data_IF_297550609286
#
_entry.id   IF_297550609286
#
_cell.length_a   1.000
_cell.length_b   1.000
_cell.length_c   1.000
_cell.angle_alpha   90.00
_cell.angle_beta   90.00
_cell.angle_gamma   90.00
#
_symmetry.space_group_name_H-M   'P 1'
#
loop_
_entity.id
_entity.type
_entity.pdbx_description
1 polymer ?
#
# COMPACT_ATOMS: atom_id res chain seq x y z
N UNK A 1 -6.18 4.77 -22.88
CA UNK A 1 -5.54 5.77 -21.62
C UNK A 1 -6.26 7.04 -21.54
N UNK A 2 -6.04 6.93 -20.05
CA UNK A 2 -6.25 8.30 -19.18
C UNK A 2 -5.63 8.74 -18.81
N UNK A 3 -5.21 9.92 -18.71
CA UNK A 3 -4.10 10.66 -17.86
C UNK A 3 -4.97 11.49 -17.05
N UNK A 4 -4.74 12.44 -15.62
CA UNK A 4 -5.06 13.55 -14.74
C UNK A 4 -4.11 14.46 -15.26
N UNK A 5 -4.95 15.28 -15.49
CA UNK A 5 -3.97 16.91 -15.59
C UNK A 5 -4.17 17.89 -14.58
N UNK A 6 -2.96 18.21 -13.88
CA UNK A 6 -3.38 18.89 -12.72
C UNK A 6 -3.16 20.29 -13.21
N UNK A 7 -3.59 21.80 -12.88
CA UNK A 7 -3.46 23.05 -13.46
C UNK A 7 -2.19 23.86 -12.31
N UNK A 8 -1.43 24.10 -12.38
CA UNK A 8 -0.46 24.69 -11.25
C UNK A 8 0.22 23.41 -9.95
N UNK A 9 0.57 22.48 -10.14
CA UNK A 9 1.19 21.45 -9.37
C UNK A 9 2.13 21.85 -9.54
N UNK A 10 2.37 22.20 -7.69
CA UNK A 10 3.91 22.45 -7.61
C UNK A 10 4.40 20.84 -7.23
N UNK A 11 6.00 21.18 -7.39
CA UNK A 11 6.56 19.70 -7.46
C UNK A 11 6.19 18.84 -6.15
N UNK A 12 5.93 19.29 -5.36
CA UNK A 12 5.58 18.86 -3.42
C UNK A 12 4.32 18.35 -4.01
N UNK A 13 3.25 18.69 -4.97
CA UNK A 13 2.15 18.16 -4.93
C UNK A 13 2.29 17.00 -6.41
N UNK A 14 3.44 16.81 -6.89
CA UNK A 14 3.24 15.73 -8.25
C UNK A 14 4.55 14.47 -7.68
N UNK A 15 4.96 14.81 -7.16
CA UNK A 15 5.89 13.80 -6.18
C UNK A 15 4.98 13.47 -4.80
N UNK A 16 5.18 11.66 -4.59
CA UNK A 16 4.65 11.36 -3.48
C UNK A 16 5.54 11.40 -2.16
N UNK A 17 5.05 12.10 -1.29
CA UNK A 17 6.43 12.97 -0.06
C UNK A 17 6.08 11.84 1.02
N UNK A 18 4.79 10.72 1.35
CA UNK A 18 4.56 9.90 2.35
C UNK A 18 5.95 9.03 2.51
N UNK A 19 6.78 8.70 3.07
CA UNK A 19 7.52 8.05 3.84
C UNK A 19 6.70 6.67 3.86
N UNK A 20 6.74 5.36 3.79
CA UNK A 20 5.82 4.17 3.89
C UNK A 20 7.15 3.27 4.02
N UNK A 21 6.38 2.02 4.91
CA UNK A 21 6.90 0.82 5.34
C UNK A 21 6.01 -0.12 4.69
N UNK A 22 6.00 -1.43 4.22
CA UNK A 22 5.36 -2.05 3.98
C UNK A 22 5.85 -3.22 4.82
N UNK A 23 5.11 -3.29 6.05
CA UNK A 23 5.20 -4.67 7.21
C UNK A 23 5.29 -5.83 6.84
N UNK A 24 4.07 -5.67 5.51
CA UNK A 24 3.66 -7.76 4.84
C UNK A 24 3.34 -7.48 4.05
N UNK A 25 3.35 -8.55 3.01
CA UNK A 25 2.86 -9.16 2.06
C UNK A 25 1.64 -9.96 1.95
N UNK A 26 0.70 -9.41 1.33
CA UNK A 26 -0.75 -9.97 1.70
C UNK A 26 -0.87 -11.11 0.06
N UNK A 27 -0.86 -11.47 -0.17
CA UNK A 27 -0.76 -12.75 -1.83
C UNK A 27 -1.91 -13.21 -1.68
N UNK A 28 -3.40 -12.51 -2.40
CA UNK A 28 -4.28 -13.42 -2.26
C UNK A 28 -4.75 -13.93 -3.88
N UNK A 29 -5.49 -14.81 -3.75
CA UNK A 29 -6.39 -15.85 -4.95
C UNK A 29 -6.83 -14.22 -5.70
N UNK A 30 -6.32 -14.70 -7.23
CA UNK A 30 -7.07 -12.92 -8.01
C UNK A 30 -8.08 -13.03 -8.20
N UNK A 31 -9.21 -14.12 -7.62
CA UNK A 31 -10.49 -13.66 -7.37
C UNK A 31 -10.90 -12.70 -6.09
N UNK A 32 -10.26 -13.06 -5.56
CA UNK A 32 -10.33 -12.38 -4.40
C UNK A 32 -9.86 -11.10 -4.15
N UNK A 33 -8.45 -10.68 -4.93
CA UNK A 33 -7.96 -9.59 -5.09
C UNK A 33 -8.42 -8.87 -6.41
N UNK A 34 -9.41 -9.19 -7.08
CA UNK A 34 -10.09 -8.46 -7.98
C UNK A 34 -11.71 -7.84 -7.15
N UNK A 35 -11.67 -8.76 -6.44
CA UNK A 35 -13.07 -8.62 -5.28
C UNK A 35 -12.84 -7.30 -4.57
N UNK A 36 -11.61 -7.32 -3.87
CA UNK A 36 -11.23 -6.34 -3.33
C UNK A 36 -10.80 -4.79 -4.06
N UNK A 37 -10.33 -5.34 -5.28
CA UNK A 37 -10.30 -3.63 -6.33
C UNK A 37 -11.41 -3.10 -6.42
N UNK A 38 -12.55 -3.91 -6.55
CA UNK A 38 -13.97 -3.65 -6.83
C UNK A 38 -14.79 -2.80 -5.42
N UNK A 39 -14.43 -3.42 -4.60
CA UNK A 39 -14.96 -2.79 -3.56
C UNK A 39 -13.84 -2.55 -2.17
N UNK A 40 -12.65 -1.55 -2.16
CA UNK A 40 -11.67 -1.08 -0.89
C UNK A 40 -12.03 -0.92 0.00
N UNK A 41 -13.91 -0.74 0.40
CA UNK A 41 -14.43 -0.05 1.52
C UNK A 41 -15.08 -1.53 2.27
N UNK A 42 -15.30 -2.48 1.50
CA UNK A 42 -15.62 -3.69 2.27
C UNK A 42 -14.93 -4.09 3.43
N UNK A 43 -15.43 -4.72 4.39
CA UNK A 43 -14.73 -5.53 5.40
C UNK A 43 -13.89 -6.66 4.62
N UNK A 44 -12.86 -6.35 5.06
CA UNK A 44 -11.86 -7.73 4.68
C UNK A 44 -11.35 -8.74 5.69
N UNK A 45 -11.38 -9.71 6.24
CA UNK A 45 -10.55 -11.00 7.04
C UNK A 45 -9.23 -10.46 6.88
N UNK A 46 -8.72 -9.98 6.26
CA UNK A 46 -6.98 -9.90 5.83
C UNK A 46 -6.51 -9.03 6.46
N UNK A 47 -7.19 -7.78 5.87
CA UNK A 47 -7.22 -6.36 6.72
C UNK A 47 -7.45 -6.73 8.50
N UNK A 48 -8.48 -7.30 8.79
CA UNK A 48 -8.88 -7.30 10.02
C UNK A 48 -7.89 -8.16 10.64
N UNK A 49 -7.38 -8.96 10.39
CA UNK A 49 -6.10 -10.16 11.13
C UNK A 49 -4.59 -9.19 11.35
N UNK A 50 -4.84 -8.05 10.23
CA UNK A 50 -3.35 -7.70 10.05
C UNK A 50 -3.44 -5.78 10.64
N UNK A 51 -4.53 -5.38 11.05
CA UNK A 51 -4.64 -3.84 11.35
C UNK A 51 -3.55 -3.25 12.72
N UNK A 52 -3.58 -4.64 13.20
CA UNK A 52 -2.45 -3.95 14.62
C UNK A 52 -1.15 -3.43 13.90
N UNK A 53 -0.49 -3.75 12.18
CA UNK A 53 0.34 -3.29 11.53
C UNK A 53 0.44 -2.58 11.31
N UNK A 54 -0.80 -1.88 10.83
CA UNK A 54 -1.04 -0.52 10.36
C UNK A 54 -1.31 1.24 11.11
N UNK A 55 -0.36 1.90 11.05
CA UNK A 55 -0.36 2.92 11.82
C UNK A 55 0.64 3.89 11.15
N UNK A 56 1.17 5.38 11.70
CA UNK A 56 1.93 6.10 11.53
C UNK A 56 2.61 6.28 12.93
N UNK A 57 3.69 6.13 12.44
CA UNK A 57 5.10 6.15 13.50
C UNK A 57 5.32 7.83 13.63
N UNK A 58 5.98 7.70 14.79
CA UNK A 58 6.47 9.29 15.02
C UNK A 58 7.51 10.18 14.68
N UNK A 59 7.88 9.36 13.34
CA UNK A 59 8.38 10.17 11.92
C UNK A 59 7.70 10.62 11.04
N UNK A 60 6.23 10.02 10.97
CA UNK A 60 5.14 10.51 9.94
C UNK A 60 5.69 9.23 9.23
N UNK A 61 6.31 7.87 9.00
CA UNK A 61 6.34 6.90 8.17
C UNK A 61 4.77 6.11 8.15
N UNK A 62 4.90 5.91 6.91
CA UNK A 62 3.43 5.49 6.93
C UNK A 62 3.57 3.25 7.29
N UNK A 63 2.97 3.24 7.88
CA UNK A 63 2.94 1.41 8.18
C UNK A 63 1.83 1.03 7.34
N UNK A 64 2.01 0.05 6.35
CA UNK A 64 0.68 -0.15 5.46
C UNK A 64 1.40 -2.00 5.39
N UNK A 65 0.39 -2.36 4.75
CA UNK A 65 0.63 -4.14 4.38
C UNK A 65 0.28 -3.62 2.55
N UNK A 66 0.99 -4.43 2.25
CA UNK A 66 1.02 -4.82 0.57
C UNK A 66 0.29 -5.55 -0.11
N UNK A 67 -0.98 -5.62 -0.73
CA UNK A 67 -1.73 -6.59 -1.04
C UNK A 67 -1.75 -6.77 -2.51
N UNK A 68 -1.77 -7.84 -2.95
CA UNK A 68 -1.41 -7.93 -4.57
C UNK A 68 -1.77 -9.89 -4.87
N UNK A 69 -1.65 -10.42 -6.10
CA UNK A 69 -2.26 -11.81 -6.40
C UNK A 69 -0.69 -12.30 -7.40
N UNK A 70 -0.75 -13.56 -6.96
CA UNK A 70 0.25 -13.98 -7.70
C UNK A 70 0.66 -13.77 -9.08
N UNK A 71 0.40 -13.67 -10.10
CA UNK A 71 0.55 -12.77 -10.97
C UNK A 71 0.07 -11.83 -11.53
N UNK A 72 0.15 -11.15 -10.72
CA UNK A 72 0.09 -9.30 -10.62
C UNK A 72 1.23 -8.37 -10.56
N UNK A 73 1.81 -7.40 -11.29
CA UNK A 73 2.69 -7.53 -11.01
C UNK A 73 2.85 -5.37 -10.46
N UNK A 74 1.12 -5.34 -9.62
CA UNK A 74 0.99 -4.66 -9.05
C UNK A 74 0.71 -4.65 -7.42
N UNK A 75 0.38 -4.12 -6.72
CA UNK A 75 -0.47 -4.33 -5.61
C UNK A 75 -0.69 -2.98 -4.88
N UNK A 76 -1.67 -2.59 -4.00
CA UNK A 76 -2.13 -1.81 -3.36
C UNK A 76 -1.51 -1.90 -1.83
N UNK A 77 -1.14 -0.56 -1.87
CA UNK A 77 -0.61 -0.05 -0.20
C UNK A 77 -2.05 0.09 0.59
N UNK A 78 -2.44 -0.28 1.77
CA UNK A 78 -3.50 -0.53 2.78
C UNK A 78 -2.71 -0.46 4.06
N UNK A 79 -3.40 0.97 4.22
CA UNK A 79 -3.43 1.22 5.61
C UNK A 79 -4.84 1.49 6.29
N UNK A 80 -5.27 0.67 7.28
CA UNK A 80 -6.87 0.78 7.56
C UNK A 80 -7.21 1.48 9.21
N UNK A 81 -6.30 2.29 9.65
CA UNK A 81 -6.48 2.88 11.26
C UNK A 81 -7.35 2.07 12.07
N UNK A 82 -7.25 1.31 11.85
CA UNK A 82 -7.86 0.02 13.12
C UNK A 82 -9.38 -0.67 12.68
N UNK A 83 -9.18 -0.36 11.31
CA UNK A 83 -10.64 -0.90 10.76
C UNK A 83 -10.25 -2.06 9.81
N UNK A 84 -11.07 -2.55 9.60
CA UNK A 84 -11.50 -3.83 8.86
C UNK A 84 -11.27 -3.83 7.32
N UNK A 85 -11.20 -2.43 6.76
CA UNK A 85 -11.71 -2.02 5.58
C UNK A 85 -9.97 -1.37 5.00
N UNK A 86 -9.96 -0.58 3.74
CA UNK A 86 -8.51 -0.37 3.19
C UNK A 86 -8.74 0.93 3.11
N UNK A 87 -8.87 1.68 4.67
CA UNK A 87 -9.03 3.35 4.63
C UNK A 87 -7.83 4.25 3.82
N UNK A 88 -7.05 4.13 3.96
CA UNK A 88 -6.02 4.46 2.81
C UNK A 88 -5.49 3.47 1.79
N UNK A 89 -5.36 3.81 0.64
CA UNK A 89 -4.60 3.23 -0.01
C UNK A 89 -3.99 3.74 -0.80
N UNK A 90 -2.87 2.98 -1.54
CA UNK A 90 -2.21 3.46 -2.77
C UNK A 90 -1.46 2.32 -3.61
N UNK A 91 -1.73 2.92 -5.08
CA UNK A 91 -1.05 1.87 -6.10
C UNK A 91 0.62 1.59 -6.00
N UNK A 92 1.37 0.49 -6.00
CA UNK A 92 2.13 0.28 -6.20
C UNK A 92 3.05 -0.97 -7.06
N UNK A 93 3.80 -0.63 -7.56
CA UNK A 93 4.12 -1.48 -8.86
C UNK A 93 5.26 -2.74 -7.81
N UNK A 94 4.95 -3.89 -8.57
CA UNK A 94 6.05 -5.04 -7.38
C UNK A 94 7.42 -4.88 -7.78
N UNK A 95 7.90 -4.02 -8.80
CA UNK A 95 9.67 -4.28 -8.90
C UNK A 95 9.93 -2.73 -7.86
N UNK A 96 8.60 -2.10 -7.53
CA UNK A 96 9.04 -0.92 -6.33
C UNK A 96 9.22 -1.58 -4.61
N UNK A 97 8.55 -2.68 -4.71
CA UNK A 97 8.46 -3.08 -3.57
C UNK A 97 9.80 -4.20 -3.22
N UNK A 98 10.85 -4.79 -4.46
CA UNK A 98 12.13 -5.09 -4.33
C UNK A 98 13.24 -4.18 -3.88
N UNK A 99 12.51 -3.03 -4.45
CA UNK A 99 13.91 -1.78 -3.92
C UNK A 99 13.66 -1.53 -2.66
N UNK A 100 12.16 -1.43 -2.21
CA UNK A 100 11.98 -1.02 -0.40
C UNK A 100 13.32 -2.42 0.11
N UNK A 101 12.76 -3.55 0.13
CA UNK A 101 13.32 -4.76 0.51
C UNK A 101 14.76 -4.68 0.74
N UNK A 102 15.30 -4.27 -0.90
CA UNK A 102 16.98 -4.03 -0.94
C UNK A 102 17.16 -2.91 0.06
N UNK A 103 16.62 -1.61 0.24
CA UNK A 103 17.14 -0.67 1.38
C UNK A 103 16.90 -0.53 2.67
N UNK A 104 16.22 -1.58 3.02
CA UNK A 104 15.83 -2.34 4.68
C UNK A 104 17.21 -2.63 5.45
N UNK A 105 17.80 -3.51 4.40
CA UNK A 105 18.90 -3.93 5.44
C UNK A 105 20.24 -3.10 5.02
N UNK A 106 20.12 -1.94 4.82
CA UNK A 106 20.64 -1.06 4.36
C UNK A 106 21.10 -0.42 5.44
N UNK A 107 19.89 -0.70 6.49
CA UNK A 107 20.17 0.49 7.68
C UNK A 107 19.96 -0.28 8.73
N UNK A 108 20.23 -1.33 8.95
CA UNK A 108 20.88 -2.13 10.47
C UNK A 108 21.83 -1.74 10.89
N UNK A 109 22.53 -1.22 11.89
CA UNK A 109 23.50 -0.86 12.41
C UNK A 109 24.14 -2.30 13.14
#
# INVERSE_FOLDING_TARGET
>A
MKVKFERKAFKEQIVPEDDFVIETVVELPIKEFNKFLDDMLGDYKFIEERKHLMYVDRDNVWHAIYVTAKDIDYGILVQSEGYGYARYSAFLRRCHVVEVRHDWKKNIP
#
